data_IF_478100011806
#
_entry.id   IF_478100011806
#
_cell.length_a   1.000
_cell.length_b   1.000
_cell.length_c   1.000
_cell.angle_alpha   90.00
_cell.angle_beta   90.00
_cell.angle_gamma   90.00
#
_symmetry.space_group_name_H-M   'P 1'
#
loop_
_entity.id
_entity.type
_entity.pdbx_description
1 polymer ?
#
# COMPACT_ATOMS: atom_id res chain seq x y z
N UNK A 1 22.21 -16.76 42.74
CA UNK A 1 22.21 -17.70 41.59
C UNK A 1 20.36 -16.43 40.94
N UNK A 2 20.49 -15.57 41.84
CA UNK A 2 19.25 -14.63 41.32
C UNK A 2 19.51 -13.48 40.74
N UNK A 3 20.68 -12.76 40.43
CA UNK A 3 21.01 -11.87 40.24
C UNK A 3 21.18 -11.50 38.53
N UNK A 4 21.86 -12.46 37.95
CA UNK A 4 22.71 -13.20 36.47
C UNK A 4 21.12 -13.45 36.18
N UNK A 5 20.49 -14.06 36.89
CA UNK A 5 19.05 -14.60 35.95
C UNK A 5 18.04 -12.99 35.84
N UNK A 6 18.18 -11.93 36.98
CA UNK A 6 17.44 -10.75 36.47
C UNK A 6 18.43 -10.34 35.37
N UNK A 7 19.10 -9.87 35.13
CA UNK A 7 20.80 -9.39 34.37
C UNK A 7 20.61 -9.80 33.29
N UNK A 8 20.03 -10.85 32.69
CA UNK A 8 19.99 -12.13 31.78
C UNK A 8 18.76 -11.76 30.74
N UNK A 9 17.45 -11.41 31.64
CA UNK A 9 15.97 -11.86 31.30
C UNK A 9 15.95 -9.91 31.29
N UNK A 10 16.52 -8.88 31.62
CA UNK A 10 16.47 -7.59 31.02
C UNK A 10 17.51 -7.38 29.99
N UNK A 11 18.85 -7.58 29.49
CA UNK A 11 19.38 -7.91 28.25
C UNK A 11 18.43 -8.59 27.31
N UNK A 12 17.87 -9.63 27.37
CA UNK A 12 16.94 -10.23 26.42
C UNK A 12 15.74 -9.78 26.11
N UNK A 13 15.39 -8.53 27.32
CA UNK A 13 13.90 -7.63 26.89
C UNK A 13 14.36 -6.61 26.23
N UNK A 14 15.48 -5.88 26.16
CA UNK A 14 16.52 -5.10 25.16
C UNK A 14 16.32 -5.17 24.09
N UNK A 15 16.69 -6.56 23.88
CA UNK A 15 17.46 -7.10 22.48
C UNK A 15 15.76 -7.02 21.41
N UNK A 16 14.57 -7.90 22.47
CA UNK A 16 13.49 -8.45 21.53
C UNK A 16 12.65 -6.51 21.74
N UNK A 17 12.91 -5.83 22.43
CA UNK A 17 12.34 -4.50 22.18
C UNK A 17 12.67 -3.39 20.91
N UNK A 18 14.13 -3.69 20.67
CA UNK A 18 15.14 -3.30 19.32
C UNK A 18 14.64 -4.00 18.03
N UNK A 19 14.52 -5.33 18.02
CA UNK A 19 13.99 -6.20 16.89
C UNK A 19 12.88 -6.24 16.73
N UNK A 20 11.43 -6.19 16.90
CA UNK A 20 10.44 -6.23 17.08
C UNK A 20 10.21 -5.43 15.92
N UNK A 21 10.04 -3.87 16.65
CA UNK A 21 9.19 -2.83 15.40
C UNK A 21 10.50 -2.97 13.76
N UNK A 22 11.61 -3.46 13.98
CA UNK A 22 12.10 -3.58 12.91
C UNK A 22 11.72 -4.65 12.31
N UNK A 23 11.54 -5.61 12.44
CA UNK A 23 10.89 -6.47 11.83
C UNK A 23 9.57 -6.32 11.52
N UNK A 24 8.78 -5.65 12.53
CA UNK A 24 7.27 -5.00 12.02
C UNK A 24 7.61 -3.80 10.60
N UNK A 25 8.16 -3.03 11.01
CA UNK A 25 8.88 -2.18 9.57
C UNK A 25 9.17 -2.77 8.17
N UNK A 26 10.08 -4.34 8.33
CA UNK A 26 10.44 -4.46 7.42
C UNK A 26 9.31 -5.53 6.29
N UNK A 27 8.59 -6.20 7.14
CA UNK A 27 6.97 -6.96 6.64
C UNK A 27 5.97 -5.95 5.93
N UNK A 28 5.95 -4.59 7.01
CA UNK A 28 5.33 -3.64 6.43
C UNK A 28 5.72 -3.06 5.24
N UNK A 29 6.73 -3.08 4.87
CA UNK A 29 7.55 -2.57 3.81
C UNK A 29 7.20 -3.51 1.97
N UNK A 30 7.47 -4.62 2.71
CA UNK A 30 7.66 -5.76 1.78
C UNK A 30 6.19 -6.54 1.30
N UNK A 31 4.93 -5.93 2.46
CA UNK A 31 3.92 -6.22 2.01
C UNK A 31 2.94 -4.88 1.16
N UNK A 32 3.46 -3.74 1.28
CA UNK A 32 2.93 -2.61 0.91
C UNK A 32 3.33 -2.71 -0.50
N UNK A 33 4.57 -2.79 -0.51
CA UNK A 33 5.54 -2.47 -1.72
C UNK A 33 5.53 -3.44 -2.53
N UNK A 34 4.92 -5.31 -2.09
CA UNK A 34 4.93 -6.10 -2.94
C UNK A 34 3.20 -5.84 -3.93
N UNK A 35 2.35 -5.55 -2.85
CA UNK A 35 0.77 -5.48 -3.21
C UNK A 35 0.72 -4.15 -4.08
N UNK A 36 2.03 -3.47 -4.23
CA UNK A 36 1.42 -1.96 -5.02
C UNK A 36 2.53 -2.77 -6.47
N UNK A 37 3.35 -3.14 -6.54
CA UNK A 37 4.04 -3.84 -7.55
C UNK A 37 2.99 -4.73 -8.20
N UNK A 38 2.61 -5.75 -7.46
CA UNK A 38 1.24 -6.59 -8.41
C UNK A 38 0.05 -6.07 -9.03
N UNK A 39 -0.70 -4.81 -8.36
CA UNK A 39 -1.06 -4.06 -8.57
C UNK A 39 -0.83 -3.35 -9.91
N UNK A 40 0.14 -2.79 -10.09
CA UNK A 40 0.69 -1.82 -10.99
C UNK A 40 0.75 -3.30 -11.94
N UNK A 41 1.13 -4.03 -11.93
CA UNK A 41 1.83 -5.05 -12.49
C UNK A 41 0.66 -5.71 -13.51
N UNK A 42 0.17 -5.90 -12.57
CA UNK A 42 -1.66 -6.57 -13.50
C UNK A 42 -2.26 -4.90 -14.21
N UNK A 43 -2.24 -3.99 -13.77
CA UNK A 43 -2.79 -2.86 -15.01
C UNK A 43 -1.67 -2.53 -16.24
N UNK A 44 -0.43 -2.56 -16.18
CA UNK A 44 -0.11 -2.27 -17.24
C UNK A 44 0.32 -3.11 -18.23
N UNK A 45 -0.33 -4.35 -18.48
CA UNK A 45 -0.63 -5.28 -19.34
C UNK A 45 -1.95 -5.05 -19.93
N UNK A 46 -2.80 -4.16 -19.24
CA UNK A 46 -4.10 -3.65 -19.98
C UNK A 46 -4.39 -2.15 -19.85
N UNK A 47 -3.79 -1.21 -20.03
CA UNK A 47 -3.79 -0.39 -19.61
C UNK A 47 -5.44 0.41 -20.09
N UNK A 48 -6.23 0.27 -21.08
CA UNK A 48 -7.16 0.77 -20.87
C UNK A 48 -8.17 0.24 -20.62
N UNK A 49 -8.10 -0.93 -19.99
CA UNK A 49 -8.93 -1.19 -18.78
C UNK A 49 -8.95 -0.29 -17.11
N UNK A 50 -7.71 -0.42 -17.30
CA UNK A 50 -7.21 0.61 -15.83
C UNK A 50 -7.93 2.32 -16.21
N UNK A 51 -7.47 2.41 -17.11
CA UNK A 51 -8.42 3.91 -17.50
C UNK A 51 -9.62 3.66 -17.08
N UNK A 52 -10.32 2.58 -17.88
CA UNK A 52 -12.06 2.37 -17.55
C UNK A 52 -12.71 2.21 -16.48
N UNK A 53 -11.82 1.66 -15.55
CA UNK A 53 -11.79 1.74 -14.03
C UNK A 53 -11.81 2.74 -13.07
N UNK A 54 -10.95 3.90 -13.60
CA UNK A 54 -10.81 5.21 -13.22
C UNK A 54 -12.05 5.95 -13.57
N UNK A 55 -12.59 6.11 -15.08
CA UNK A 55 -14.03 6.61 -15.41
C UNK A 55 -15.16 6.19 -14.73
N UNK A 56 -15.16 4.76 -14.28
CA UNK A 56 -16.33 4.20 -13.50
C UNK A 56 -16.61 4.55 -12.22
N UNK A 57 -15.81 5.26 -11.37
CA UNK A 57 -16.10 6.36 -10.72
C UNK A 57 -16.44 7.78 -10.28
N UNK A 58 -16.83 8.28 -11.82
CA UNK A 58 -17.19 9.61 -11.93
C UNK A 58 -17.32 10.33 -11.32
N UNK A 59 -16.06 10.14 -10.74
CA UNK A 59 -15.48 10.83 -9.98
C UNK A 59 -14.99 12.41 -10.20
N UNK A 60 -14.34 11.88 -11.37
CA UNK A 60 -13.22 12.87 -12.70
C UNK A 60 -13.96 13.16 -13.83
N UNK A 61 -13.23 13.95 -14.37
CA UNK A 61 -13.46 14.66 -15.87
C UNK A 61 -13.14 13.27 -16.66
N UNK A 62 -13.94 13.18 -17.59
CA UNK A 62 -13.71 11.62 -18.41
C UNK A 62 -11.77 11.52 -18.93
N UNK A 63 -11.56 12.63 -19.40
CA UNK A 63 -10.25 13.20 -20.28
C UNK A 63 -9.29 12.65 -18.76
N UNK A 64 -9.16 13.48 -17.64
CA UNK A 64 -8.42 13.04 -16.82
C UNK A 64 -8.57 12.21 -15.96
N UNK A 65 -9.86 10.75 -15.86
CA UNK A 65 -9.67 9.85 -15.30
C UNK A 65 -9.12 8.76 -16.34
N UNK A 66 -8.99 9.32 -17.88
CA UNK A 66 -8.22 8.27 -18.92
C UNK A 66 -6.84 8.48 -18.47
N UNK A 67 -6.08 9.72 -18.39
CA UNK A 67 -4.89 10.34 -17.79
C UNK A 67 -4.36 9.56 -16.25
N UNK A 68 -5.10 9.63 -15.20
CA UNK A 68 -5.01 9.36 -14.18
C UNK A 68 -4.86 7.33 -14.36
N UNK A 69 -5.93 7.11 -15.04
CA UNK A 69 -6.17 5.27 -14.72
C UNK A 69 -4.70 5.14 -16.29
N UNK A 70 -4.02 5.60 -16.78
CA UNK A 70 -2.90 5.00 -17.43
C UNK A 70 -1.56 5.45 -16.69
N UNK A 71 -0.98 6.69 -16.07
CA UNK A 71 -0.37 6.83 -15.00
C UNK A 71 -0.39 6.32 -13.87
N UNK A 72 -1.40 5.45 -13.40
CA UNK A 72 -1.87 5.01 -12.19
C UNK A 72 -0.75 3.31 -11.97
N UNK A 73 -0.12 2.59 -12.92
CA UNK A 73 0.40 1.73 -12.69
C UNK A 73 1.54 1.72 -12.51
N UNK A 74 2.17 2.57 -13.67
CA UNK A 74 3.33 3.11 -13.32
C UNK A 74 4.07 3.81 -12.30
N UNK A 75 3.34 4.76 -11.89
CA UNK A 75 3.33 4.87 -9.98
C UNK A 75 3.13 4.32 -9.28
N UNK A 76 2.11 2.87 -9.23
CA UNK A 76 2.55 2.11 -8.18
C UNK A 76 3.43 0.56 -8.46
N UNK A 77 4.19 1.05 -9.56
CA UNK A 77 5.43 -0.07 -9.77
C UNK A 77 6.35 1.10 -9.15
N UNK A 78 6.95 1.77 -9.54
CA UNK A 78 7.66 2.94 -9.09
C UNK A 78 7.65 3.04 -7.34
N UNK A 79 6.43 3.39 -7.45
CA UNK A 79 6.34 3.28 -5.20
C UNK A 79 6.78 1.80 -4.77
N UNK A 80 6.57 0.90 -5.39
CA UNK A 80 6.46 -0.41 -4.66
C UNK A 80 7.99 -1.05 -4.71
N UNK A 81 8.05 -0.62 -5.66
CA UNK A 81 10.16 -0.56 -6.02
C UNK A 81 10.95 -0.23 -5.20
N UNK A 82 10.56 1.07 -4.50
CA UNK A 82 11.32 2.22 -3.52
C UNK A 82 11.00 1.34 -2.34
N UNK A 83 9.53 1.03 -1.76
CA UNK A 83 9.58 0.35 -0.85
C UNK A 83 10.35 -0.97 -0.92
N UNK A 84 10.09 -1.97 -1.11
CA UNK A 84 10.86 -3.61 -1.58
C UNK A 84 12.46 -3.18 -1.16
N UNK A 85 13.11 -1.92 -2.23
CA UNK A 85 14.06 -1.43 -1.72
C UNK A 85 14.67 -0.89 -1.04
N UNK A 86 13.74 -0.17 -0.12
CA UNK A 86 13.69 0.35 1.24
C UNK A 86 14.57 1.66 0.43
N UNK A 87 14.24 2.86 -0.44
CA UNK A 87 15.19 3.74 -0.82
C UNK A 87 13.70 4.69 -0.62
N UNK A 88 14.21 5.55 -0.25
CA UNK A 88 13.38 7.25 0.66
C UNK A 88 11.98 6.48 0.91
N UNK A 89 12.23 5.45 2.38
CA UNK A 89 11.27 4.70 2.68
C UNK A 89 10.26 5.48 3.37
N UNK A 90 10.33 6.53 3.82
CA UNK A 90 9.42 7.31 4.43
C UNK A 90 8.23 8.46 3.38
N UNK A 91 9.30 8.74 2.02
CA UNK A 91 8.04 8.92 1.25
C UNK A 91 7.71 8.14 0.36
N UNK A 92 8.04 7.12 0.05
CA UNK A 92 7.41 5.78 -0.96
C UNK A 92 6.01 5.61 0.23
N UNK A 93 6.07 5.21 1.27
CA UNK A 93 5.24 5.26 2.14
C UNK A 93 3.97 6.07 2.56
N UNK A 94 4.75 7.14 2.18
CA UNK A 94 3.52 8.46 2.10
C UNK A 94 2.46 8.22 0.85
N UNK A 95 3.63 8.34 -0.78
CA UNK A 95 3.17 7.88 -1.59
C UNK A 95 1.78 6.59 -1.68
N UNK A 96 2.49 5.77 -1.27
CA UNK A 96 1.69 4.45 -1.15
C UNK A 96 0.54 4.31 -0.47
N UNK A 97 0.38 5.16 0.84
CA UNK A 97 -0.79 4.99 1.81
C UNK A 97 -1.40 6.20 1.13
N UNK A 98 -1.61 7.53 0.49
CA UNK A 98 -2.43 8.38 -0.09
C UNK A 98 -2.94 7.62 -1.14
N UNK A 99 -2.69 6.62 -2.34
CA UNK A 99 -2.83 5.86 -3.00
C UNK A 99 -4.26 4.83 -2.12
N UNK A 100 -3.34 4.54 -1.49
CA UNK A 100 -4.79 3.47 -0.91
C UNK A 100 -5.92 3.95 -0.16
N UNK A 101 -5.50 5.60 0.53
CA UNK A 101 -6.73 5.99 0.94
C UNK A 101 -7.48 6.92 -0.11
N UNK A 102 -7.09 6.75 -0.88
CA UNK A 102 -7.89 7.60 -2.65
C UNK A 102 -8.87 6.21 -3.32
N UNK A 103 -7.93 4.77 -3.35
CA UNK A 103 -9.09 3.54 -3.13
C UNK A 103 -10.18 3.79 -2.39
N UNK A 104 -9.67 3.36 -0.94
CA UNK A 104 -10.53 3.69 -0.08
C UNK A 104 -12.05 4.74 -0.41
N UNK A 105 -11.60 5.72 -0.65
CA UNK A 105 -12.50 7.01 -0.62
C UNK A 105 -13.27 6.57 -1.91
N UNK A 106 -12.35 6.12 -3.11
CA UNK A 106 -13.10 5.82 -4.65
C UNK A 106 -14.26 5.10 -4.59
N UNK A 107 -14.01 4.01 -3.59
CA UNK A 107 -14.54 2.45 -3.54
C UNK A 107 -16.03 2.87 -2.65
N UNK A 108 -15.52 3.79 -1.36
CA UNK A 108 -16.77 4.06 -0.41
C UNK A 108 -17.68 5.42 -1.16
N UNK A 109 -17.04 6.22 -2.29
CA UNK A 109 -18.19 6.84 -2.91
C UNK A 109 -18.58 6.11 -3.84
N UNK A 110 -18.33 5.03 -4.58
CA UNK A 110 -19.16 3.91 -5.22
C UNK A 110 -20.05 3.09 -4.87
N UNK A 111 -20.52 3.07 -3.71
CA UNK A 111 -20.81 2.28 -3.10
C UNK A 111 -21.83 2.73 -2.67
N UNK A 112 -21.86 3.65 -1.86
CA UNK A 112 -22.61 5.42 -1.54
C UNK A 112 -23.72 5.53 -2.63
N UNK A 113 -23.18 5.53 -3.93
CA UNK A 113 -23.88 5.89 -4.86
C UNK A 113 -24.37 4.86 -5.51
N UNK A 114 -24.89 3.70 -5.31
CA UNK A 114 -25.30 2.20 -5.79
C UNK A 114 -24.66 1.97 -7.29
N UNK A 115 -23.64 2.35 -7.15
CA UNK A 115 -22.26 1.83 -8.60
C UNK A 115 -22.13 0.35 -8.02
N UNK A 116 -22.26 -0.43 -9.30
CA UNK A 116 -21.67 -1.46 -9.31
C UNK A 116 -20.50 -1.65 -10.29
N UNK A 117 -19.53 -1.24 -9.46
CA UNK A 117 -18.27 -1.68 -10.60
C UNK A 117 -17.06 -2.46 -9.45
N UNK A 118 -16.48 -2.95 -10.68
CA UNK A 118 -14.95 -3.64 -10.38
C UNK A 118 -13.78 -2.50 -9.48
N UNK A 119 -13.32 -2.30 -8.55
CA UNK A 119 -12.29 -1.55 -7.86
C UNK A 119 -10.94 -0.70 -9.14
N UNK A 120 -10.95 -2.63 -10.10
CA UNK A 120 -9.63 -1.65 -10.70
C UNK A 120 -8.35 -2.09 -10.10
N UNK A 121 -7.98 -2.32 -8.75
CA UNK A 121 -7.24 -2.54 -8.24
C UNK A 121 -6.24 -3.49 -8.91
N UNK A 122 -6.29 -4.87 -8.84
CA UNK A 122 -5.55 -5.78 -9.50
C UNK A 122 -5.89 -6.04 -11.17
N UNK A 123 -6.22 -4.83 -12.00
CA UNK A 123 -6.13 -5.10 -13.77
C UNK A 123 -7.67 -5.64 -13.65
N UNK A 124 -9.01 -4.97 -13.03
CA UNK A 124 -9.83 -5.37 -13.78
C UNK A 124 -10.39 -4.11 -13.64
N UNK A 125 -12.01 -3.47 -13.93
CA UNK A 125 -12.52 -2.47 -13.96
C UNK A 125 -13.75 -2.44 -15.00
N UNK A 126 -14.64 -1.29 -14.72
CA UNK A 126 -15.90 -1.12 -15.30
C UNK A 126 -17.19 -1.53 -14.09
N UNK A 127 -18.26 -1.72 -14.95
CA UNK A 127 -18.85 -2.21 -14.38
C UNK A 127 -19.66 -3.47 -14.75
N UNK A 128 -19.80 -4.05 -13.05
CA UNK A 128 -20.02 -5.96 -12.78
C UNK A 128 -21.31 -5.78 -12.36
N UNK A 129 -22.04 -7.15 -12.24
CA UNK A 129 -22.74 -7.13 -11.45
C UNK A 129 -22.94 -6.96 -9.98
N UNK A 130 -24.08 -6.54 -9.26
CA UNK A 130 -24.08 -6.24 -8.04
C UNK A 130 -23.77 -7.41 -6.81
N UNK A 131 -23.71 -8.44 -7.82
CA UNK A 131 -23.35 -9.82 -6.66
C UNK A 131 -22.17 -9.91 -7.04
N UNK A 132 -21.08 -9.85 -7.58
CA UNK A 132 -19.93 -9.47 -7.95
C UNK A 132 -19.18 -8.28 -7.02
N UNK A 133 -19.60 -7.22 -6.09
CA UNK A 133 -18.80 -6.55 -5.85
C UNK A 133 -18.25 -6.92 -4.26
N UNK A 134 -17.12 -6.05 -4.08
CA UNK A 134 -16.74 -7.12 -2.56
C UNK A 134 -16.06 -5.75 -2.15
N UNK A 135 -16.81 -4.64 -1.63
CA UNK A 135 -16.18 -3.31 -1.51
C UNK A 135 -16.01 -3.44 0.06
N UNK A 136 -16.57 -4.32 0.90
CA UNK A 136 -16.03 -4.67 2.15
C UNK A 136 -14.88 -4.98 2.81
N UNK A 137 -14.50 -6.07 2.03
CA UNK A 137 -13.44 -6.68 1.78
C UNK A 137 -12.00 -5.80 1.08
N UNK A 138 -12.38 -5.17 -0.20
CA UNK A 138 -11.30 -4.29 -0.40
C UNK A 138 -11.14 -2.92 0.33
N UNK A 139 -12.14 -2.39 1.06
CA UNK A 139 -11.81 -1.19 1.92
C UNK A 139 -11.14 -2.32 3.16
N UNK A 140 -11.18 -2.75 3.82
CA UNK A 140 -10.34 -3.96 4.61
C UNK A 140 -9.19 -4.10 4.35
N UNK A 141 -8.64 -4.67 3.02
CA UNK A 141 -7.34 -4.49 2.88
C UNK A 141 -6.33 -3.50 2.67
N UNK A 142 -7.24 -2.35 1.68
CA UNK A 142 -6.85 -0.88 1.99
C UNK A 142 -6.40 -0.45 3.37
N UNK A 143 -7.16 -0.79 4.28
CA UNK A 143 -6.99 0.05 5.37
C UNK A 143 -6.15 -0.87 5.98
N UNK A 144 -5.65 -1.93 6.20
CA UNK A 144 -4.66 -2.77 6.58
C UNK A 144 -3.27 -2.27 6.31
N UNK A 145 -3.46 -1.52 4.52
CA UNK A 145 -2.01 -1.20 3.76
C UNK A 145 -1.65 0.27 4.26
N UNK A 146 -2.68 1.00 4.53
CA UNK A 146 -2.80 2.16 5.14
C UNK A 146 -2.24 2.58 6.40
N UNK A 147 -2.31 1.64 7.12
CA UNK A 147 -1.76 1.04 8.75
C UNK A 147 -0.50 0.77 8.42
N UNK A 148 0.05 -0.19 7.16
CA UNK A 148 0.96 -0.23 6.68
C UNK A 148 2.02 0.82 7.08
N UNK A 149 1.55 1.90 5.93
CA UNK A 149 1.83 2.96 5.66
C UNK A 149 2.21 4.04 6.56
N UNK A 150 1.21 4.22 7.50
CA UNK A 150 1.49 5.11 8.72
C UNK A 150 2.25 4.57 9.20
N UNK A 151 2.66 3.25 9.76
CA UNK A 151 3.84 2.69 10.57
C UNK A 151 5.29 3.14 9.80
N UNK A 152 5.57 2.91 8.28
CA UNK A 152 6.98 3.27 7.87
C UNK A 152 6.69 4.83 7.85
N UNK A 153 6.07 5.48 7.83
CA UNK A 153 6.21 6.92 7.96
C UNK A 153 6.14 7.56 9.13
N UNK A 154 6.16 6.86 10.37
CA UNK A 154 6.34 7.09 11.61
C UNK A 154 7.52 6.42 12.16
N UNK A 155 7.94 5.49 11.38
CA UNK A 155 8.82 4.76 11.52
C UNK A 155 9.60 4.07 11.02
N UNK A 156 10.39 5.42 9.74
CA UNK A 156 11.05 5.06 8.30
C UNK A 156 12.87 4.20 8.19
N UNK A 157 12.95 4.14 9.92
CA UNK A 157 14.64 3.31 9.87
C UNK A 157 14.22 2.12 10.26
N UNK A 158 14.69 1.52 9.04
CA UNK A 158 14.53 -0.60 9.84
C UNK A 158 15.55 -0.84 8.95
N UNK A 159 16.88 -1.47 10.06
CA UNK A 159 18.27 -2.40 10.03
C UNK A 159 18.62 -2.47 8.56
N UNK A 160 17.65 -3.06 7.85
CA UNK A 160 17.37 -3.37 6.45
C UNK A 160 16.98 -2.76 5.22
N UNK A 161 16.75 -1.74 5.67
CA UNK A 161 16.85 -0.58 4.59
C UNK A 161 18.23 0.30 3.57
N UNK A 162 18.16 0.23 2.51
CA UNK A 162 19.26 1.07 1.47
C UNK A 162 19.48 2.48 2.11
N UNK A 163 18.19 3.33 2.87
CA UNK A 163 18.27 4.43 3.71
C UNK A 163 19.06 4.59 4.50
N UNK A 164 19.48 2.91 5.14
CA UNK A 164 19.91 3.03 6.72
C UNK A 164 21.67 3.07 5.84
N UNK A 165 21.97 2.72 4.86
CA UNK A 165 23.40 2.84 4.37
C UNK A 165 23.74 4.03 3.61
N UNK A 166 23.03 4.91 2.81
CA UNK A 166 23.32 5.91 2.27
C UNK A 166 23.08 7.30 3.12
N UNK A 167 22.33 7.09 4.14
CA UNK A 167 22.17 8.78 4.72
C UNK A 167 22.43 8.31 6.37
N UNK A 168 23.73 7.34 6.59
CA UNK A 168 24.65 7.55 7.77
C UNK A 168 24.87 8.48 8.38
#
# INVERSE_FOLDING_TARGET
MSERAAELMDLRSDWDAGRLPDVIGLLARLILGVVLIWAGAAKVTRPALSALAVRAYKILPYDFAGFVGYALPVVEILVGLLLVVGLFTRLSAALGGLMMLAFIIGISWAWAHGYSIDCGCFGGGGTIAASQTQYPLEILRDTALVACAAWLVARPRTTYSLDHRLFR
#
